data_IF_127683043451
#
_entry.id   IF_127683043451
#
_cell.length_a   1.000
_cell.length_b   1.000
_cell.length_c   1.000
_cell.angle_alpha   90.00
_cell.angle_beta   90.00
_cell.angle_gamma   90.00
#
_symmetry.space_group_name_H-M   'P 1'
#
loop_
_entity.id
_entity.type
_entity.pdbx_description
1 polymer ?
#
# COMPACT_ATOMS: atom_id res chain seq x y z
N UNK A 1 -21.32 13.81 -1.05
CA UNK A 1 -19.63 13.98 -2.05
C UNK A 1 -18.79 14.90 -0.35
N UNK A 2 -18.29 14.03 0.30
CA UNK A 2 -17.32 14.86 1.63
C UNK A 2 -16.46 15.68 1.48
N UNK A 3 -16.33 16.48 2.26
CA UNK A 3 -15.75 17.79 2.11
C UNK A 3 -14.22 17.85 1.96
N UNK A 4 -13.76 16.45 1.98
CA UNK A 4 -11.99 16.25 1.74
C UNK A 4 -11.77 15.63 0.47
N UNK A 5 -13.55 15.27 -0.86
CA UNK A 5 -12.48 14.80 -1.60
C UNK A 5 -12.38 15.65 -2.80
N UNK A 6 -12.97 17.34 -2.72
CA UNK A 6 -12.33 18.09 -3.76
C UNK A 6 -11.43 18.43 -3.43
N UNK A 7 -10.45 18.74 -2.14
CA UNK A 7 -9.31 18.91 -1.82
C UNK A 7 -7.87 17.84 -2.59
N UNK A 8 -8.67 16.94 -1.96
CA UNK A 8 -7.84 15.47 -2.93
C UNK A 8 -8.30 15.67 -4.27
N UNK A 9 -8.87 15.74 -5.01
CA UNK A 9 -8.70 16.01 -6.68
C UNK A 9 -8.14 17.11 -7.19
N UNK A 10 -8.35 18.17 -6.35
CA UNK A 10 -7.32 19.31 -6.51
C UNK A 10 -6.01 19.23 -6.51
N UNK A 11 -5.66 18.59 -6.09
CA UNK A 11 -4.04 18.48 -5.27
C UNK A 11 -3.93 17.43 -6.47
N UNK A 12 -4.39 15.89 -6.40
CA UNK A 12 -4.30 15.01 -7.88
C UNK A 12 -3.86 15.99 -8.98
N UNK A 13 -4.98 16.77 -9.38
CA UNK A 13 -4.74 17.33 -10.51
C UNK A 13 -3.54 18.29 -10.48
N UNK A 14 -3.35 19.37 -9.94
CA UNK A 14 -2.07 20.23 -9.37
C UNK A 14 -0.90 19.61 -9.54
N UNK A 15 -0.62 18.12 -8.99
CA UNK A 15 0.64 17.31 -9.29
C UNK A 15 0.48 16.95 -10.50
N UNK A 16 -0.50 16.18 -11.10
CA UNK A 16 -0.55 15.74 -12.85
C UNK A 16 -0.22 17.15 -13.47
N UNK A 17 -0.36 18.26 -13.14
CA UNK A 17 0.12 19.24 -13.90
C UNK A 17 1.05 19.53 -13.73
N UNK A 18 2.12 20.00 -11.98
CA UNK A 18 3.09 19.94 -12.46
C UNK A 18 4.17 19.21 -12.25
N UNK A 19 3.94 17.63 -13.03
CA UNK A 19 4.85 17.02 -13.47
C UNK A 19 4.94 16.81 -15.00
N UNK A 20 4.02 17.95 -15.39
CA UNK A 20 4.16 18.10 -16.91
C UNK A 20 5.28 19.68 -17.03
N UNK A 21 5.40 20.28 -15.61
CA UNK A 21 6.26 21.72 -15.81
C UNK A 21 7.98 21.34 -15.90
N UNK A 22 7.49 19.71 -15.16
CA UNK A 22 9.35 19.24 -14.76
C UNK A 22 10.02 18.79 -16.26
N UNK A 23 10.92 19.11 -16.96
CA UNK A 23 11.56 18.69 -18.11
C UNK A 23 12.11 16.93 -17.58
N UNK A 24 11.66 16.13 -17.41
CA UNK A 24 11.72 14.83 -17.48
C UNK A 24 11.27 14.32 -18.52
N UNK A 25 12.16 13.10 -18.82
CA UNK A 25 12.03 11.69 -19.63
C UNK A 25 10.45 11.40 -19.43
N UNK A 26 9.68 10.91 -20.49
CA UNK A 26 8.14 10.92 -20.42
C UNK A 26 8.15 8.94 -19.58
N UNK A 27 8.95 8.05 -19.72
CA UNK A 27 8.84 7.20 -18.62
C UNK A 27 8.68 7.63 -16.91
N UNK A 28 10.02 8.23 -16.98
CA UNK A 28 10.00 8.87 -15.53
C UNK A 28 9.15 10.35 -15.10
N UNK A 29 8.52 10.50 -16.07
CA UNK A 29 7.44 11.80 -15.26
C UNK A 29 5.92 10.90 -14.99
N UNK A 30 5.95 10.15 -15.80
CA UNK A 30 4.80 8.85 -15.02
C UNK A 30 5.05 8.21 -14.04
N UNK A 31 6.44 7.44 -13.44
CA UNK A 31 6.21 7.20 -12.41
C UNK A 31 6.54 7.99 -11.13
N UNK A 32 7.11 9.43 -11.43
CA UNK A 32 6.94 10.61 -10.56
C UNK A 32 5.33 11.04 -10.18
N UNK A 33 4.76 11.05 -10.91
CA UNK A 33 3.23 11.79 -10.96
C UNK A 33 2.38 10.27 -10.46
N UNK A 34 2.87 8.97 -10.34
CA UNK A 34 1.93 7.76 -9.79
C UNK A 34 2.37 7.99 -8.39
N UNK A 35 4.01 8.34 -8.18
CA UNK A 35 4.30 8.53 -6.27
C UNK A 35 3.92 9.46 -6.51
N UNK A 36 3.70 10.61 -6.60
CA UNK A 36 3.08 11.82 -5.90
C UNK A 36 1.66 11.35 -5.73
N UNK A 37 0.78 10.59 -6.84
CA UNK A 37 -0.09 10.76 -6.85
C UNK A 37 -0.84 9.17 -5.55
N UNK A 38 0.14 8.21 -5.05
CA UNK A 38 0.36 7.96 -4.23
C UNK A 38 0.58 8.16 -2.42
N UNK A 39 1.65 9.11 -2.51
CA UNK A 39 1.36 9.72 -1.57
C UNK A 39 0.46 10.65 -0.94
N UNK A 40 -0.21 11.63 -1.94
CA UNK A 40 -1.97 12.44 -1.45
C UNK A 40 -2.46 11.27 -1.22
N UNK A 41 -3.30 10.07 -2.02
CA UNK A 41 -3.77 9.33 -1.80
C UNK A 41 -4.06 8.39 -0.35
N UNK A 42 -2.46 7.74 -0.46
CA UNK A 42 -2.89 7.40 0.72
C UNK A 42 -2.62 8.53 2.42
N UNK A 43 -2.31 9.69 1.91
CA UNK A 43 -2.26 10.10 3.54
C UNK A 43 -3.50 10.94 3.99
N UNK A 44 -4.20 11.53 2.23
CA UNK A 44 -5.92 11.79 2.55
C UNK A 44 -7.05 10.55 2.52
N UNK A 45 -6.78 9.84 2.14
CA UNK A 45 -7.40 8.85 2.41
C UNK A 45 -8.89 9.03 1.82
N UNK A 46 -9.04 10.14 0.17
CA UNK A 46 -10.05 9.88 -0.38
C UNK A 46 -10.70 8.86 -0.71
N UNK A 47 -9.96 7.81 -1.19
CA UNK A 47 -10.30 6.72 -1.62
C UNK A 47 -9.86 5.17 -1.13
N UNK A 48 -10.41 4.13 -0.33
CA UNK A 48 -9.78 3.00 0.06
C UNK A 48 -8.33 2.98 -0.11
N UNK A 49 -7.35 2.56 0.72
CA UNK A 49 -6.11 2.57 0.09
C UNK A 49 -6.21 0.51 -0.82
N UNK A 50 -7.24 0.41 -0.58
CA UNK A 50 -6.86 -0.62 -1.72
C UNK A 50 -6.79 -0.86 -2.93
N UNK A 51 -8.01 0.54 -2.79
CA UNK A 51 -8.20 0.48 -4.50
C UNK A 51 -7.58 1.06 -5.04
N UNK A 52 -6.76 2.25 -4.07
CA UNK A 52 -5.92 3.01 -5.18
C UNK A 52 -4.61 2.23 -5.51
N UNK A 53 -4.33 1.49 -4.26
CA UNK A 53 -2.88 1.01 -4.62
C UNK A 53 -3.53 -0.25 -5.67
N UNK A 54 -4.22 -0.97 -5.91
CA UNK A 54 -4.80 -1.27 -7.22
C UNK A 54 -4.69 -0.51 -8.36
N UNK A 55 -4.94 0.18 -8.13
CA UNK A 55 -5.37 1.14 -9.29
C UNK A 55 -4.15 1.36 -9.62
N UNK A 56 -3.17 2.19 -9.09
CA UNK A 56 -1.69 2.70 -9.37
C UNK A 56 -0.97 1.42 -9.79
N UNK A 57 -0.84 0.39 -9.29
CA UNK A 57 -0.25 -0.72 -9.67
C UNK A 57 -0.98 -0.98 -11.43
N UNK A 58 -1.74 -0.97 -11.46
CA UNK A 58 -2.32 -1.18 -13.30
C UNK A 58 -1.95 -0.36 -13.79
N UNK A 59 -1.89 0.97 -13.08
CA UNK A 59 -1.36 2.20 -14.09
C UNK A 59 -0.35 2.50 -14.51
N UNK A 60 0.69 1.70 -14.13
CA UNK A 60 2.07 1.34 -14.41
C UNK A 60 2.52 0.58 -15.64
N UNK A 61 1.84 -0.31 -15.87
CA UNK A 61 1.79 -0.97 -17.34
C UNK A 61 1.09 -0.82 -18.43
N UNK A 62 -0.34 0.10 -17.83
CA UNK A 62 -1.00 0.39 -19.04
C UNK A 62 -0.37 1.31 -19.19
N UNK A 63 0.61 2.37 -18.26
CA UNK A 63 1.19 3.70 -19.16
C UNK A 63 2.28 3.17 -19.98
N UNK A 64 2.79 1.59 -20.39
CA UNK A 64 3.98 1.50 -21.13
C UNK A 64 5.41 1.46 -20.25
N UNK A 65 5.33 2.13 -19.01
CA UNK A 65 6.28 2.63 -18.00
C UNK A 65 7.44 0.47 -17.98
N UNK A 66 6.59 -0.33 -17.68
CA UNK A 66 7.07 -1.53 -17.71
C UNK A 66 6.11 -2.45 -17.75
N UNK A 67 6.34 -3.90 -17.73
CA UNK A 67 5.38 -4.85 -18.66
C UNK A 67 4.48 -5.42 -17.13
N UNK A 68 3.40 -5.96 -17.41
CA UNK A 68 2.54 -6.75 -16.54
C UNK A 68 3.12 -7.82 -15.69
N UNK A 69 4.27 -8.67 -16.17
CA UNK A 69 5.10 -8.98 -15.41
C UNK A 69 5.95 -8.67 -14.17
N UNK A 70 6.83 -7.62 -14.89
CA UNK A 70 8.02 -7.12 -14.24
C UNK A 70 6.52 -6.49 -12.63
N UNK A 71 5.59 -6.02 -13.15
CA UNK A 71 5.20 -4.98 -12.22
C UNK A 71 4.76 -5.76 -11.01
N UNK A 72 4.33 -6.86 -11.67
CA UNK A 72 3.50 -7.97 -10.22
C UNK A 72 4.80 -8.75 -9.75
N UNK A 73 6.16 -9.21 -10.09
CA UNK A 73 7.05 -9.75 -9.45
C UNK A 73 7.25 -8.97 -8.50
N UNK A 74 7.05 -8.12 -7.52
CA UNK A 74 7.29 -7.66 -6.49
C UNK A 74 6.61 -8.52 -5.30
N UNK A 75 5.36 -9.00 -5.45
CA UNK A 75 4.45 -9.59 -5.13
C UNK A 75 5.12 -11.45 -4.96
N UNK A 76 6.17 -12.02 -5.29
CA UNK A 76 6.74 -12.76 -5.52
C UNK A 76 7.90 -12.91 -4.46
N UNK A 77 8.47 -11.25 -4.11
CA UNK A 77 9.49 -10.82 -3.45
C UNK A 77 9.27 -11.94 -1.70
N UNK A 78 10.21 -12.88 -1.50
CA UNK A 78 10.22 -12.79 0.14
C UNK A 78 9.92 -12.11 1.27
N UNK A 79 9.77 -11.47 1.23
CA UNK A 79 9.64 -9.56 2.33
C UNK A 79 8.24 -9.85 2.50
N UNK A 80 7.02 -10.20 1.53
CA UNK A 80 5.91 -10.15 1.20
C UNK A 80 5.51 -11.42 1.20
N UNK A 81 6.03 -12.88 1.43
CA UNK A 81 5.43 -13.59 1.98
C UNK A 81 5.83 -14.02 3.73
N UNK A 82 6.75 -13.57 3.64
CA UNK A 82 7.55 -13.33 5.50
C UNK A 82 6.20 -12.63 5.77
N UNK A 83 5.53 -11.48 5.53
CA UNK A 83 4.70 -10.94 6.27
C UNK A 83 3.12 -11.68 6.13
N UNK A 84 3.07 -12.23 4.92
CA UNK A 84 1.66 -13.58 4.78
C UNK A 84 2.02 -14.49 6.16
N UNK A 85 3.14 -14.77 5.82
CA UNK A 85 3.23 -16.19 7.15
C UNK A 85 3.48 -15.76 8.28
N UNK A 86 3.92 -14.92 8.75
CA UNK A 86 3.66 -14.15 9.65
C UNK A 86 2.14 -14.05 10.62
N UNK A 87 1.09 -13.33 9.34
CA UNK A 87 0.14 -13.29 9.46
C UNK A 87 -1.08 -14.36 9.54
N UNK A 88 -0.43 -15.30 9.04
CA UNK A 88 -1.02 -16.82 9.20
C UNK A 88 -0.90 -17.81 10.43
N UNK A 89 0.39 -17.55 10.98
CA UNK A 89 0.77 -18.14 12.21
C UNK A 89 0.49 -17.08 13.38
N UNK A 90 0.27 -16.11 13.05
CA UNK A 90 -0.78 -15.48 14.65
C UNK A 90 -2.24 -15.68 14.57
N UNK A 91 -3.04 -16.03 13.01
CA UNK A 91 -3.87 -16.26 13.26
C UNK A 91 -4.18 -18.04 13.79
N UNK A 92 -3.40 -18.63 13.79
CA UNK A 92 -2.92 -20.17 14.32
C UNK A 92 -2.75 -20.03 15.66
N UNK A 93 -2.26 -19.34 16.20
CA UNK A 93 -2.25 -19.06 17.65
C UNK A 93 -3.36 -18.36 18.29
N UNK A 94 -4.19 -17.79 17.68
CA UNK A 94 -5.66 -17.20 17.94
C UNK A 94 -6.56 -18.48 18.08
N UNK A 95 -6.60 -19.09 17.13
CA UNK A 95 -7.90 -20.51 16.75
C UNK A 95 -7.63 -21.52 17.53
N UNK A 96 -5.96 -21.62 18.06
CA UNK A 96 -5.75 -22.85 18.83
C UNK A 96 -5.42 -22.21 20.23
N UNK A 97 -5.87 -21.00 20.54
CA UNK A 97 -6.08 -20.45 21.94
C UNK A 97 -4.59 -20.71 22.83
N UNK A 98 -4.00 -20.63 22.13
CA UNK A 98 -2.32 -20.70 22.22
C UNK A 98 -1.78 -19.48 23.30
N UNK A 99 -2.27 -18.01 22.83
CA UNK A 99 -2.35 -16.78 23.17
C UNK A 99 -2.72 -16.77 25.10
N UNK A 100 -3.94 -17.25 24.99
CA UNK A 100 -5.00 -17.50 26.23
C UNK A 100 -3.67 -18.34 27.07
N UNK A 101 -3.34 -19.45 26.77
CA UNK A 101 -2.26 -20.17 27.52
C UNK A 101 -1.47 -19.59 28.28
N UNK A 102 -0.20 -19.11 26.83
CA UNK A 102 1.14 -18.50 27.17
C UNK A 102 0.35 -17.07 28.08
N UNK A 103 -0.68 -16.41 28.04
CA UNK A 103 -0.74 -15.25 28.87
C UNK A 103 -1.24 -15.53 30.34
N UNK A 104 -1.83 -16.58 30.59
CA UNK A 104 -2.04 -17.31 31.71
C UNK A 104 -0.97 -18.08 32.21
N UNK A 105 -0.27 -18.71 31.64
CA UNK A 105 1.13 -18.74 32.76
C UNK A 105 2.32 -17.75 32.70
N UNK A 106 2.65 -16.83 32.10
CA UNK A 106 3.15 -15.57 32.40
C UNK A 106 2.23 -15.17 33.83
N UNK A 107 0.61 -14.88 33.75
CA UNK A 107 0.28 -14.26 35.12
C UNK A 107 0.33 -14.89 36.06
N UNK A 108 0.98 -16.41 36.04
CA UNK A 108 0.63 -17.18 37.32
C UNK A 108 2.60 -16.84 37.65
N UNK A 109 3.26 -16.61 36.64
CA UNK A 109 4.38 -16.54 37.31
C UNK A 109 4.68 -14.74 37.94
N UNK A 110 3.82 -13.99 37.83
CA UNK A 110 4.05 -12.91 38.59
C UNK A 110 3.32 -12.20 39.11
N UNK A 111 2.56 -13.82 39.51
CA UNK A 111 2.21 -13.06 41.34
C UNK A 111 2.79 -13.69 42.28
N UNK A 112 3.61 -14.13 42.38
CA UNK A 112 4.66 -14.56 43.26
C UNK A 112 5.85 -13.47 43.17
#
# INVERSE_FOLDING_TARGET
>A
MNRNQPIALALILAIVALAFLIPLETPERVVVALALISAICWTLEPIPIPLTALGLLLALPVSGVTTFESTFAAFGRPAVWLVFSGMVISQLITETKLGDILSSLIASRLKH
#
